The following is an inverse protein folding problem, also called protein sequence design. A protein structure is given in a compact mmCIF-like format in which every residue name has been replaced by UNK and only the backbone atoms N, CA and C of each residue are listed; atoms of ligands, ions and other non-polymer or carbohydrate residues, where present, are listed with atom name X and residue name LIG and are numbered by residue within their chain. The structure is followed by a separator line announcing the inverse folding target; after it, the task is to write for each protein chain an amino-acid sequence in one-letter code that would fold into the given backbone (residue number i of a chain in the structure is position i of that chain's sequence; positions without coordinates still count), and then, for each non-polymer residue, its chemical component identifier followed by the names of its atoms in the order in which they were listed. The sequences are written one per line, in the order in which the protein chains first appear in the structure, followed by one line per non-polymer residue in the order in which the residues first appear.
data_IF_786287906687
#
_entry.id   IF_786287906687
#
_cell.length_a   1.000
_cell.length_b   1.000
_cell.length_c   1.000
_cell.angle_alpha   90.00
_cell.angle_beta   90.00
_cell.angle_gamma   90.00
#
_symmetry.space_group_name_H-M   'P 1'
#
loop_
_entity.id
_entity.type
_entity.pdbx_description
1 polymer ?
#
# COMPACT_ATOMS: atom_id res chain seq x y z
N UNK A 1 8.59 87.42 25.02
CA UNK A 1 8.87 87.01 23.21
C UNK A 1 9.03 85.86 23.61
N UNK A 2 9.03 84.62 23.79
CA UNK A 2 9.43 83.54 23.69
C UNK A 2 9.05 82.80 22.45
N UNK A 3 10.64 82.24 21.67
CA UNK A 3 10.32 81.90 20.57
C UNK A 3 10.32 80.00 21.13
N UNK A 4 9.67 79.24 20.72
CA UNK A 4 9.32 77.70 20.75
C UNK A 4 9.99 77.32 19.64
N UNK A 5 11.03 76.22 19.86
CA UNK A 5 11.50 75.80 18.65
C UNK A 5 11.15 73.98 18.78
N UNK A 6 9.85 74.06 17.64
CA UNK A 6 8.91 72.39 17.01
C UNK A 6 10.06 71.55 17.10
N UNK A 7 10.93 70.66 17.42
CA UNK A 7 11.74 69.37 16.85
C UNK A 7 10.51 68.36 16.32
N UNK A 8 11.04 67.81 15.01
CA UNK A 8 10.26 66.85 14.28
C UNK A 8 11.10 65.94 14.13
N UNK A 9 11.28 64.88 15.04
CA UNK A 9 11.77 63.23 15.37
C UNK A 9 11.47 62.57 13.97
N UNK A 10 11.89 62.17 13.41
CA UNK A 10 11.85 61.39 11.38
C UNK A 10 12.06 59.92 12.49
N UNK A 11 10.96 59.06 12.33
CA UNK A 11 11.28 57.27 12.62
C UNK A 11 11.30 56.79 11.96
N UNK A 12 12.64 56.05 11.45
CA UNK A 12 12.90 55.62 10.58
C UNK A 12 12.43 54.24 10.80
N UNK A 13 11.58 53.68 10.34
CA UNK A 13 10.77 52.54 9.85
C UNK A 13 11.95 51.56 9.65
N UNK A 14 12.65 51.12 10.16
CA UNK A 14 13.42 49.31 9.44
C UNK A 14 12.57 48.19 9.45
N UNK A 15 12.06 48.01 7.93
CA UNK A 15 11.39 47.18 7.11
C UNK A 15 12.51 45.85 7.99
N UNK A 16 12.09 45.09 8.47
CA UNK A 16 13.38 43.38 8.47
C UNK A 16 12.54 42.95 7.46
N UNK A 17 13.41 42.72 6.76
CA UNK A 17 12.94 41.52 5.37
C UNK A 17 13.54 40.52 6.02
N UNK A 18 12.34 39.89 6.30
CA UNK A 18 12.47 38.01 6.96
C UNK A 18 13.10 37.83 5.82
N UNK A 19 14.37 36.61 5.89
CA UNK A 19 14.95 35.94 4.51
C UNK A 19 14.03 34.52 4.06
N UNK A 20 13.27 35.09 2.63
CA UNK A 20 12.93 33.69 2.32
C UNK A 20 13.47 32.64 2.26
N UNK A 21 13.31 31.29 2.74
CA UNK A 21 13.75 30.32 3.20
C UNK A 21 13.66 29.85 1.70
N UNK A 22 14.76 29.93 1.03
CA UNK A 22 14.37 29.51 -0.12
C UNK A 22 14.90 27.84 0.02
N UNK A 23 14.21 27.20 -0.12
CA UNK A 23 14.59 25.74 0.01
C UNK A 23 15.46 25.09 -0.94
N UNK A 24 16.39 24.85 -0.78
CA UNK A 24 17.46 23.75 -1.53
C UNK A 24 17.31 23.37 -2.92
N UNK A 25 17.77 23.51 -4.01
CA UNK A 25 16.70 22.69 -5.07
C UNK A 25 17.07 21.04 -4.63
N UNK A 26 16.54 20.66 -5.32
CA UNK A 26 16.05 19.11 -5.27
C UNK A 26 17.58 18.19 -5.45
N UNK A 27 18.33 18.37 -6.80
CA UNK A 27 20.00 18.43 -7.52
C UNK A 27 20.68 18.58 -5.73
N UNK A 28 21.15 19.70 -5.54
CA UNK A 28 21.98 19.57 -4.18
C UNK A 28 21.42 19.33 -3.37
N UNK A 29 20.10 19.45 -2.76
CA UNK A 29 19.43 18.58 -1.53
C UNK A 29 20.18 16.92 -1.62
N UNK A 30 19.88 16.21 -2.46
CA UNK A 30 20.08 14.70 -2.00
C UNK A 30 21.80 14.10 -2.68
N UNK A 31 22.68 15.04 -3.13
CA UNK A 31 24.04 14.68 -3.47
C UNK A 31 24.54 14.45 -2.14
N UNK A 32 25.05 13.14 -2.07
CA UNK A 32 25.93 12.49 -1.25
C UNK A 32 25.13 11.77 0.16
N UNK A 33 23.80 12.01 0.29
CA UNK A 33 22.50 11.57 1.19
C UNK A 33 22.37 10.20 1.20
N UNK A 34 21.65 9.58 1.89
CA UNK A 34 20.96 8.42 2.53
C UNK A 34 19.35 8.97 2.27
N UNK A 35 18.94 8.37 1.26
CA UNK A 35 17.22 8.02 1.76
C UNK A 35 16.60 6.61 1.91
N UNK A 36 16.20 6.91 3.56
CA UNK A 36 15.41 5.64 4.02
C UNK A 36 14.41 5.10 3.20
N UNK A 37 14.20 3.69 2.93
CA UNK A 37 13.08 3.28 2.19
C UNK A 37 12.74 2.07 3.21
N UNK A 38 11.37 2.19 4.05
CA UNK A 38 10.95 1.60 4.49
C UNK A 38 9.33 0.79 4.45
N UNK A 39 9.44 -0.63 4.75
CA UNK A 39 8.93 -1.42 4.26
C UNK A 39 7.87 -2.29 5.49
N UNK A 40 6.94 -2.08 5.28
CA UNK A 40 5.55 -2.22 6.13
C UNK A 40 5.80 -3.31 6.44
N UNK A 41 6.21 -4.66 5.94
CA UNK A 41 6.35 -6.05 5.91
C UNK A 41 7.63 -6.62 6.02
N UNK A 42 7.58 -7.94 6.68
CA UNK A 42 8.73 -8.44 6.80
C UNK A 42 9.43 -9.18 5.43
N UNK A 43 10.70 -9.36 5.45
CA UNK A 43 11.31 -10.02 4.30
C UNK A 43 11.16 -10.86 3.76
N UNK A 44 10.94 -10.64 2.39
CA UNK A 44 10.84 -11.83 1.20
C UNK A 44 9.42 -11.77 0.71
N UNK A 45 8.83 -10.73 1.82
CA UNK A 45 7.20 -10.81 1.17
C UNK A 45 7.05 -9.85 -0.21
N UNK A 46 5.95 -9.87 -0.55
CA UNK A 46 6.06 -9.33 -1.93
C UNK A 46 6.15 -7.55 -1.96
N UNK A 47 6.10 -7.17 -0.96
CA UNK A 47 6.20 -5.50 -0.45
C UNK A 47 7.76 -5.36 -0.36
N UNK A 48 8.42 -6.19 0.20
CA UNK A 48 9.78 -6.35 0.68
C UNK A 48 10.61 -6.68 -0.78
N UNK A 49 10.24 -7.28 -1.35
CA UNK A 49 10.61 -7.78 -3.03
C UNK A 49 10.45 -6.62 -4.21
N UNK A 50 8.96 -5.97 -4.12
CA UNK A 50 9.00 -4.76 -4.75
C UNK A 50 10.11 -3.49 -4.31
N UNK A 51 9.88 -3.26 -3.40
CA UNK A 51 10.57 -2.49 -2.69
C UNK A 51 12.39 -2.46 -2.94
N UNK A 52 12.64 -3.92 -2.40
CA UNK A 52 14.14 -3.50 -2.82
C UNK A 52 14.48 -3.97 -4.39
N UNK A 53 13.97 -4.72 -5.29
CA UNK A 53 13.88 -4.08 -6.85
C UNK A 53 14.21 -3.03 -6.87
N UNK A 54 12.80 -1.57 -6.64
CA UNK A 54 12.88 -0.48 -6.52
C UNK A 54 14.19 0.60 -6.42
N UNK A 55 14.54 0.10 -5.42
CA UNK A 55 15.67 1.20 -4.89
C UNK A 55 16.97 1.42 -5.49
N UNK A 56 17.64 0.37 -6.25
CA UNK A 56 18.80 0.71 -6.75
C UNK A 56 18.77 1.41 -7.60
N UNK A 57 17.38 1.44 -8.65
CA UNK A 57 17.16 1.21 -9.84
C UNK A 57 16.48 3.77 -9.90
N UNK A 58 15.95 3.67 -8.51
CA UNK A 58 15.10 4.68 -8.49
C UNK A 58 16.43 5.67 -7.52
N UNK A 59 17.28 5.13 -6.92
CA UNK A 59 18.26 6.02 -6.73
C UNK A 59 19.39 7.09 -8.07
N UNK A 60 19.42 6.40 -8.78
CA UNK A 60 19.61 6.96 -10.40
C UNK A 60 19.10 8.35 -10.68
N UNK A 61 17.50 7.89 -10.47
CA UNK A 61 16.77 9.23 -11.25
C UNK A 61 16.41 10.13 -10.06
N UNK A 62 16.42 9.83 -8.96
CA UNK A 62 17.02 11.09 -7.66
C UNK A 62 17.92 12.00 -8.28
N UNK A 63 17.36 13.35 -8.29
CA UNK A 63 18.30 13.79 -8.89
C UNK A 63 19.58 14.59 -7.65
N UNK A 64 21.19 13.87 -7.94
CA UNK A 64 22.19 14.25 -7.16
C UNK A 64 22.57 12.62 -6.44
N UNK A 65 21.90 11.53 -7.04
CA UNK A 65 22.18 10.23 -6.98
C UNK A 65 22.31 9.86 -6.05
N UNK A 66 21.52 9.93 -4.43
CA UNK A 66 21.45 9.63 -3.39
C UNK A 66 21.67 7.66 -3.17
N UNK A 67 22.23 7.57 -1.88
CA UNK A 67 21.90 6.07 -2.02
C UNK A 67 20.45 5.45 -1.22
N UNK A 68 19.78 4.99 -1.40
CA UNK A 68 18.41 4.13 -1.22
C UNK A 68 18.58 3.24 -0.24
N UNK A 69 18.29 3.10 0.98
CA UNK A 69 18.13 2.18 1.90
C UNK A 69 16.95 1.45 2.29
N UNK A 70 16.77 0.00 1.60
CA UNK A 70 15.93 -0.28 2.26
C UNK A 70 16.21 -0.98 3.60
N UNK A 71 14.70 -0.80 4.33
CA UNK A 71 14.50 -1.40 6.16
C UNK A 71 13.45 -1.54 6.53
N UNK A 72 13.09 -2.84 7.06
CA UNK A 72 11.17 -3.33 7.21
C UNK A 72 11.36 -2.71 8.61
N UNK A 73 10.15 -2.36 8.59
CA UNK A 73 9.38 -1.95 9.89
C UNK A 73 7.78 -2.28 9.97
N UNK A 74 7.82 -3.86 9.82
CA UNK A 74 6.95 -4.56 9.70
C UNK A 74 6.06 -4.25 11.43
N UNK A 75 5.07 -4.76 11.67
CA UNK A 75 3.71 -4.58 12.48
C UNK A 75 2.59 -3.99 12.26
N UNK A 76 1.28 -4.64 12.38
CA UNK A 76 -0.02 -4.07 12.50
C UNK A 76 -0.77 -4.26 10.79
N UNK A 77 0.02 -4.86 10.40
CA UNK A 77 -0.28 -4.89 9.23
C UNK A 77 0.34 -3.69 8.23
N UNK A 78 1.33 -2.87 8.56
CA UNK A 78 1.93 -1.84 8.56
C UNK A 78 1.24 -0.94 8.54
N UNK A 79 0.57 -1.10 9.44
CA UNK A 79 -0.20 0.37 10.24
C UNK A 79 0.83 1.28 11.25
N UNK A 80 1.88 -0.05 11.64
CA UNK A 80 3.01 1.01 12.53
C UNK A 80 3.97 1.73 11.43
N UNK A 81 4.43 1.45 10.20
CA UNK A 81 5.02 1.93 9.35
C UNK A 81 4.27 3.47 9.16
N UNK A 82 2.84 3.32 8.81
CA UNK A 82 2.02 4.69 8.60
C UNK A 82 2.22 6.23 9.56
N UNK A 83 1.74 4.85 10.47
CA UNK A 83 1.73 6.21 11.64
C UNK A 83 2.69 6.57 12.23
N UNK A 84 3.70 5.96 11.73
CA UNK A 84 5.86 6.41 11.54
C UNK A 84 5.99 7.66 10.74
N UNK A 85 5.59 7.12 9.74
CA UNK A 85 5.44 8.18 8.50
C UNK A 85 5.04 9.53 8.79
N UNK A 86 3.71 9.18 9.47
CA UNK A 86 2.77 10.23 9.51
C UNK A 86 3.51 11.42 10.71
N UNK A 87 3.84 10.96 11.93
CA UNK A 87 3.90 11.72 12.66
C UNK A 87 4.90 11.63 13.30
N UNK A 88 6.29 11.21 12.57
CA UNK A 88 7.88 10.46 13.00
C UNK A 88 9.13 11.18 12.26
N UNK A 89 8.31 10.41 11.17
CA UNK A 89 9.56 10.56 10.05
C UNK A 89 9.62 11.62 9.98
N UNK A 90 11.12 11.32 9.16
CA UNK A 90 11.54 12.58 8.51
C UNK A 90 10.88 13.40 7.05
N UNK A 91 10.33 14.98 7.02
CA UNK A 91 9.72 15.39 6.60
C UNK A 91 10.24 16.39 5.39
N UNK A 92 11.33 15.87 5.44
CA UNK A 92 12.71 16.81 4.41
C UNK A 92 12.91 16.07 2.94
N UNK A 93 11.89 14.91 2.84
CA UNK A 93 12.36 13.96 1.66
C UNK A 93 13.41 12.83 2.11
N UNK A 94 14.15 12.82 2.84
CA UNK A 94 15.26 11.72 2.96
C UNK A 94 14.84 10.46 3.73
N UNK A 95 13.20 10.42 4.00
CA UNK A 95 12.71 8.96 4.23
C UNK A 95 11.05 9.13 3.22
N UNK A 96 11.23 7.96 2.66
CA UNK A 96 9.86 7.77 2.14
C UNK A 96 9.10 6.33 2.28
N UNK A 97 7.93 5.19 2.39
CA UNK A 97 7.82 4.06 2.30
C UNK A 97 6.71 3.33 1.50
N UNK A 98 6.76 2.05 1.87
CA UNK A 98 5.86 1.25 1.51
C UNK A 98 5.04 0.40 2.17
N UNK A 99 3.75 1.13 2.23
CA UNK A 99 2.70 0.51 3.44
C UNK A 99 1.41 -0.41 2.41
N UNK A 100 0.80 -1.56 3.42
CA UNK A 100 -0.63 -2.14 2.62
C UNK A 100 -1.12 -1.34 1.93
N UNK A 101 -1.81 -1.81 0.76
CA UNK A 101 -2.88 -0.96 -0.14
C UNK A 101 -3.90 -0.56 0.36
N UNK A 102 -4.30 -1.22 1.49
CA UNK A 102 -5.45 -1.11 2.29
C UNK A 102 -5.63 0.22 3.40
N UNK A 103 -4.18 0.43 4.10
CA UNK A 103 -3.69 0.93 5.04
C UNK A 103 -3.97 2.47 4.98
N UNK A 104 -3.70 3.39 4.03
CA UNK A 104 -4.15 4.45 3.59
C UNK A 104 -6.09 4.93 3.81
N UNK A 105 -6.89 3.60 3.77
CA UNK A 105 -8.08 3.82 4.25
C UNK A 105 -8.91 3.35 5.13
N UNK A 106 -7.95 2.76 6.17
CA UNK A 106 -7.94 2.46 7.61
C UNK A 106 -8.75 3.34 8.43
N UNK A 107 -8.37 5.07 8.37
CA UNK A 107 -8.97 5.63 9.50
C UNK A 107 -10.44 5.97 8.35
N UNK A 108 -10.84 5.95 7.31
CA UNK A 108 -12.07 5.85 6.76
C UNK A 108 -13.18 5.01 6.90
N UNK A 109 -12.26 3.44 7.60
CA UNK A 109 -13.30 2.51 8.31
C UNK A 109 -13.32 2.47 9.71
N UNK A 110 -12.99 3.50 10.43
CA UNK A 110 -12.44 3.98 11.97
C UNK A 110 -12.04 2.61 12.49
N UNK A 111 -10.35 2.52 12.01
CA UNK A 111 -9.73 1.66 12.19
C UNK A 111 -8.89 2.46 13.57
N UNK A 112 -9.07 2.15 14.71
CA UNK A 112 -8.69 3.05 16.21
C UNK A 112 -6.86 2.91 15.82
N UNK A 113 -6.32 2.30 15.55
CA UNK A 113 -4.64 1.87 15.40
C UNK A 113 -4.31 2.95 14.47
N UNK A 114 -4.95 3.46 13.75
CA UNK A 114 -4.41 4.66 12.41
C UNK A 114 -4.87 5.85 13.09
N UNK A 115 -3.42 6.16 13.20
CA UNK A 115 -3.25 7.66 13.83
C UNK A 115 -2.59 8.95 12.73
N UNK A 116 -3.40 8.73 11.81
CA UNK A 116 -3.13 9.71 10.41
C UNK A 116 -4.34 9.37 9.28
N UNK A 117 -4.08 10.88 8.49
CA UNK A 117 -5.23 11.20 7.84
C UNK A 117 -4.65 10.54 6.07
N UNK A 118 -5.11 9.34 5.70
CA UNK A 118 -4.60 8.92 4.65
C UNK A 118 -4.51 10.06 2.88
N UNK A 119 -5.38 11.30 3.67
CA UNK A 119 -5.74 11.82 2.02
C UNK A 119 -4.27 13.05 2.30
N UNK A 120 -3.66 13.37 3.31
CA UNK A 120 -2.51 13.91 3.40
C UNK A 120 -1.04 13.37 3.31
N UNK A 121 -0.86 12.34 3.20
CA UNK A 121 0.23 11.53 2.75
C UNK A 121 1.07 12.14 1.72
N UNK A 122 2.08 12.71 1.27
CA UNK A 122 2.71 12.71 -0.19
C UNK A 122 2.96 11.35 -0.07
N UNK A 123 2.00 10.80 -1.56
CA UNK A 123 1.60 9.86 -2.23
C UNK A 123 2.79 10.28 -3.39
N UNK A 124 3.76 9.03 -3.45
CA UNK A 124 4.81 8.73 -4.67
C UNK A 124 3.87 8.13 -5.63
N UNK A 125 3.34 6.97 -5.69
CA UNK A 125 2.83 6.85 -6.71
C UNK A 125 2.43 5.21 -6.66
N UNK A 126 2.58 4.08 -7.28
CA UNK A 126 2.17 3.19 -7.36
C UNK A 126 2.79 1.87 -8.42
N UNK A 127 3.39 0.82 -7.92
CA UNK A 127 4.22 0.16 -8.59
C UNK A 127 3.30 -0.63 -9.95
N UNK A 128 1.76 -1.02 -8.90
CA UNK A 128 0.99 -2.07 -10.31
C UNK A 128 -0.38 -2.06 -9.64
N UNK A 129 -1.16 -2.32 -10.84
CA UNK A 129 -2.40 -2.52 -10.89
C UNK A 129 -2.65 -4.05 -10.21
N UNK A 130 -3.16 -4.37 -9.00
CA UNK A 130 -2.95 -5.73 -8.34
C UNK A 130 -4.62 -6.68 -8.62
N UNK A 131 -4.10 -8.22 -8.95
CA UNK A 131 -5.41 -9.27 -8.54
C UNK A 131 -5.06 -9.85 -6.67
N UNK A 132 -5.56 -9.96 -5.94
CA UNK A 132 -5.15 -10.56 -5.22
C UNK A 132 -5.83 -12.10 -5.16
N UNK A 133 -5.69 -13.21 -4.91
CA UNK A 133 -6.36 -14.35 -5.28
C UNK A 133 -6.52 -14.78 -3.55
N UNK A 134 -7.18 -15.86 -3.23
CA UNK A 134 -7.49 -16.89 -1.96
C UNK A 134 -7.28 -18.08 -2.39
N UNK A 135 -6.59 -18.69 -1.58
CA UNK A 135 -6.02 -19.88 -2.27
C UNK A 135 -5.95 -21.04 -0.97
N UNK A 136 -6.17 -22.23 -1.57
CA UNK A 136 -6.14 -23.44 -0.28
C UNK A 136 -4.85 -24.09 -0.47
N UNK A 137 -4.25 -25.14 0.70
CA UNK A 137 -3.59 -26.07 0.16
C UNK A 137 -4.12 -27.14 0.14
N UNK A 138 -3.77 -28.26 -1.23
CA UNK A 138 -3.95 -29.21 -1.58
C UNK A 138 -3.82 -30.29 -0.76
N UNK A 139 -4.79 -31.38 -0.39
CA UNK A 139 -4.64 -32.31 0.22
C UNK A 139 -5.01 -32.32 1.52
N UNK A 140 -5.28 -31.20 2.23
CA UNK A 140 -6.10 -30.60 3.83
C UNK A 140 -7.39 -30.46 4.08
N UNK A 141 -7.99 -29.97 2.49
CA UNK A 141 -9.44 -29.92 2.67
C UNK A 141 -9.62 -30.29 1.54
N UNK A 142 -10.97 -30.33 1.87
CA UNK A 142 -12.37 -31.22 0.33
C UNK A 142 -12.23 -30.07 -0.22
N UNK A 143 -11.77 -28.43 -0.18
CA UNK A 143 -12.66 -27.12 -0.64
C UNK A 143 -11.75 -27.35 -2.06
N UNK A 144 -12.85 -26.69 -2.86
CA UNK A 144 -11.65 -26.94 -4.61
C UNK A 144 -12.17 -25.93 -5.62
N UNK A 145 -12.94 -25.33 -5.12
CA UNK A 145 -14.00 -24.01 -5.49
C UNK A 145 -14.36 -23.13 -4.85
N UNK A 146 -14.65 -22.25 -5.24
CA UNK A 146 -15.71 -20.96 -3.71
C UNK A 146 -16.66 -21.46 -3.75
N UNK A 147 -17.80 -22.16 -4.24
CA UNK A 147 -18.48 -22.46 -3.64
C UNK A 147 -18.30 -23.16 -2.48
N UNK A 148 -17.29 -24.39 -1.94
CA UNK A 148 -17.20 -25.25 -1.09
C UNK A 148 -17.29 -24.26 0.47
N UNK A 149 -16.73 -22.87 0.13
CA UNK A 149 -16.74 -22.05 1.32
C UNK A 149 -18.27 -21.85 2.32
N UNK A 150 -19.18 -21.58 1.40
CA UNK A 150 -20.44 -21.49 1.75
C UNK A 150 -20.92 -22.55 2.54
N UNK A 151 -19.93 -23.76 2.48
CA UNK A 151 -20.36 -24.92 3.30
C UNK A 151 -19.19 -25.50 4.33
N UNK A 152 -18.31 -25.58 3.52
CA UNK A 152 -16.57 -26.09 4.49
C UNK A 152 -16.36 -24.67 4.98
N UNK A 153 -15.83 -24.79 6.21
CA UNK A 153 -15.12 -24.14 6.91
C UNK A 153 -13.53 -24.15 6.73
N UNK A 154 -12.75 -22.93 6.07
CA UNK A 154 -11.72 -23.00 5.87
C UNK A 154 -10.79 -22.20 6.84
N UNK A 155 -9.46 -22.46 7.47
CA UNK A 155 -8.69 -21.52 8.36
C UNK A 155 -7.69 -21.18 7.49
N UNK A 156 -7.48 -19.50 7.36
CA UNK A 156 -6.52 -18.64 6.76
C UNK A 156 -5.66 -17.68 7.65
N UNK A 157 -4.25 -17.91 7.14
CA UNK A 157 -3.36 -17.08 7.72
C UNK A 157 -3.51 -15.55 7.37
N UNK A 158 -3.41 -14.38 8.67
CA UNK A 158 -3.31 -13.55 8.38
C UNK A 158 -2.63 -12.60 8.88
N UNK A 159 -1.94 -11.61 8.74
CA UNK A 159 -1.34 -10.28 9.28
C UNK A 159 -1.46 -9.57 10.58
N UNK A 160 -2.82 -9.17 10.20
CA UNK A 160 -3.17 -8.09 11.16
C UNK A 160 -4.62 -7.80 10.51
N UNK A 161 -5.72 -7.08 11.84
CA UNK A 161 -7.06 -6.21 11.40
C UNK A 161 -7.06 -5.53 10.23
N UNK A 162 -6.27 -4.92 10.34
CA UNK A 162 -5.68 -3.56 8.98
C UNK A 162 -5.15 -4.11 7.65
N UNK A 163 -5.08 -5.63 7.21
CA UNK A 163 -4.74 -5.92 6.21
C UNK A 163 -5.73 -7.06 5.30
N UNK A 164 -4.94 -6.36 4.32
CA UNK A 164 -6.16 -7.64 3.31
C UNK A 164 -6.32 -8.68 3.40
N UNK A 165 -5.18 -9.84 4.07
CA UNK A 165 -5.15 -10.98 4.48
C UNK A 165 -6.15 -11.53 5.92
N UNK A 166 -6.74 -10.43 6.58
CA UNK A 166 -7.53 -10.55 7.43
C UNK A 166 -9.07 -10.00 6.69
N UNK A 167 -8.59 -8.73 6.41
CA UNK A 167 -9.96 -7.84 6.11
C UNK A 167 -10.54 -8.73 4.20
N UNK A 168 -10.34 -9.35 4.04
CA UNK A 168 -10.86 -9.96 3.14
C UNK A 168 -11.70 -11.20 3.02
N UNK A 169 -10.99 -12.23 3.97
CA UNK A 169 -11.88 -13.47 4.35
C UNK A 169 -13.16 -12.75 5.25
N UNK A 170 -13.13 -11.89 5.83
CA UNK A 170 -14.01 -11.25 7.31
C UNK A 170 -15.10 -10.44 6.13
N UNK A 171 -14.52 -10.16 4.74
CA UNK A 171 -15.81 -9.03 4.03
C UNK A 171 -16.23 -10.38 3.27
N UNK A 172 -15.64 -11.38 2.83
CA UNK A 172 -16.24 -12.46 2.06
C UNK A 172 -17.60 -13.02 2.73
N UNK A 173 -16.62 -13.76 4.72
CA UNK A 173 -17.87 -14.20 5.30
C UNK A 173 -18.65 -13.70 5.52
N UNK A 174 -18.73 -11.76 5.65
CA UNK A 174 -19.70 -10.60 6.07
C UNK A 174 -20.70 -10.84 4.65
N UNK A 175 -20.41 -10.64 3.69
CA UNK A 175 -21.05 -10.58 2.76
C UNK A 175 -21.68 -11.52 1.72
N UNK A 176 -20.70 -12.87 1.61
CA UNK A 176 -21.13 -13.69 0.94
C UNK A 176 -21.52 -14.85 1.69
N UNK A 177 -21.31 -14.74 3.01
CA UNK A 177 -21.65 -15.84 3.50
C UNK A 177 -20.55 -17.37 3.91
N UNK A 178 -19.32 -16.70 3.39
CA UNK A 178 -18.24 -17.87 3.84
C UNK A 178 -18.08 -18.44 4.78
N UNK A 179 -17.51 -19.65 5.31
CA UNK A 179 -17.55 -19.82 6.61
C UNK A 179 -16.06 -20.36 6.79
N UNK A 180 -15.36 -18.73 6.73
CA UNK A 180 -13.74 -18.83 7.02
C UNK A 180 -13.53 -18.04 8.25
N UNK A 181 -12.22 -19.05 8.95
CA UNK A 181 -11.46 -18.62 10.06
C UNK A 181 -10.40 -17.63 9.64
N UNK A 182 -10.26 -16.06 10.62
CA UNK A 182 -8.48 -15.97 10.31
C UNK A 182 -7.79 -16.29 11.83
N UNK A 183 -6.28 -17.09 11.55
CA UNK A 183 -5.60 -16.73 12.15
C UNK A 183 -4.54 -15.77 12.75
N UNK A 184 -4.55 -14.40 12.91
CA UNK A 184 -4.04 -13.11 12.55
C UNK A 184 -2.60 -13.44 13.25
N UNK A 185 -1.71 -12.46 13.54
CA UNK A 185 -0.66 -12.33 13.52
C UNK A 185 1.01 -12.80 13.44
N UNK A 186 0.85 -13.18 12.14
CA UNK A 186 1.80 -13.29 11.23
C UNK A 186 2.75 -12.01 10.77
N UNK A 187 4.01 -11.75 10.74
CA UNK A 187 4.54 -10.72 10.54
C UNK A 187 4.38 -10.39 9.08
N UNK A 188 4.25 -11.16 7.90
CA UNK A 188 3.67 -10.73 7.12
C UNK A 188 3.86 -12.00 5.74
N UNK A 189 3.57 -11.68 4.42
CA UNK A 189 2.96 -12.66 4.24
C UNK A 189 3.45 -13.90 3.76
N UNK A 190 4.84 -13.60 3.54
CA UNK A 190 6.18 -14.73 3.52
C UNK A 190 5.49 -15.93 4.96
N UNK A 191 5.57 -15.55 6.16
CA UNK A 191 5.18 -15.97 7.13
C UNK A 191 4.10 -17.28 7.80
N UNK A 192 2.95 -16.26 6.54
CA UNK A 192 2.06 -16.85 6.58
C UNK A 192 1.94 -18.14 5.38
N UNK A 193 2.76 -17.70 4.12
CA UNK A 193 3.42 -18.96 3.56
C UNK A 193 3.73 -20.37 4.39
N UNK A 194 4.99 -20.07 5.14
CA UNK A 194 5.44 -21.34 5.74
C UNK A 194 4.94 -22.01 6.83
N UNK A 195 3.52 -21.19 7.46
CA UNK A 195 2.19 -21.38 8.14
C UNK A 195 1.52 -22.64 7.44
N UNK A 196 1.33 -22.32 6.12
CA UNK A 196 0.56 -23.11 5.48
C UNK A 196 1.39 -24.49 5.03
N UNK A 197 2.70 -24.30 4.90
CA UNK A 197 3.54 -25.31 4.85
C UNK A 197 3.50 -26.30 6.30
N UNK A 198 3.83 -25.86 6.90
CA UNK A 198 3.57 -25.86 8.19
C UNK A 198 2.16 -27.13 8.59
N UNK A 199 1.80 -26.78 7.77
CA UNK A 199 -0.49 -26.90 8.51
C UNK A 199 -0.37 -25.93 9.70
N UNK A 200 -0.24 -25.02 9.68
CA UNK A 200 -0.89 -24.21 10.92
C UNK A 200 -2.24 -23.80 10.16
N UNK A 201 -2.33 -23.32 9.24
CA UNK A 201 -3.25 -23.21 8.43
C UNK A 201 -3.63 -23.38 7.34
N UNK A 202 -4.74 -23.52 6.88
CA UNK A 202 -5.06 -24.34 5.70
C UNK A 202 -4.89 -23.66 3.92
N UNK A 203 -4.56 -22.08 3.79
CA UNK A 203 -4.85 -21.18 3.07
C UNK A 203 -4.53 -19.77 3.48
N UNK A 204 -4.61 -18.95 2.31
CA UNK A 204 -4.39 -17.64 2.55
C UNK A 204 -5.44 -16.98 1.54
N UNK A 205 -6.04 -15.89 2.10
CA UNK A 205 -6.72 -14.73 0.91
C UNK A 205 -5.50 -13.41 1.27
N UNK A 206 -6.06 -12.55 0.41
CA UNK A 206 -5.45 -11.68 -0.05
C UNK A 206 -3.86 -11.59 -0.41
N UNK A 207 -3.68 -12.60 -1.16
CA UNK A 207 -2.34 -12.74 -1.33
C UNK A 207 -2.49 -12.33 -3.00
N UNK A 208 -1.40 -11.36 -3.23
CA UNK A 208 -1.05 -10.58 -4.56
C UNK A 208 -0.28 -11.55 -5.74
N UNK A 209 -1.14 -11.63 -6.56
CA UNK A 209 -0.85 -12.96 -7.84
C UNK A 209 0.65 -12.19 -8.28
N UNK A 210 0.64 -10.98 -8.19
CA UNK A 210 2.42 -10.66 -8.54
C UNK A 210 3.01 -11.73 -7.26
N UNK A 211 2.84 -11.59 -6.27
CA UNK A 211 3.31 -11.97 -4.85
C UNK A 211 3.56 -14.10 -5.29
N UNK A 212 1.90 -14.80 -5.57
CA UNK A 212 2.54 -15.68 -6.08
C UNK A 212 3.20 -16.20 -6.77
N UNK A 213 3.50 -15.56 -7.88
CA UNK A 213 4.30 -15.63 -8.91
C UNK A 213 5.78 -15.81 -8.67
N UNK A 214 6.12 -14.56 -8.31
CA UNK A 214 7.62 -13.93 -7.60
C UNK A 214 7.90 -15.17 -6.58
N UNK A 215 7.40 -15.36 -5.43
CA UNK A 215 7.73 -15.50 -4.29
C UNK A 215 7.41 -17.31 -4.22
N UNK A 216 6.54 -17.56 -4.42
CA UNK A 216 6.07 -19.69 -5.06
C UNK A 216 5.41 -19.82 -5.95
N UNK A 217 6.74 -19.70 -7.61
CA UNK A 217 5.88 -20.23 -8.52
C UNK A 217 6.15 -22.16 -8.69
N UNK A 218 6.41 -22.04 -7.97
CA UNK A 218 6.76 -23.70 -7.78
C UNK A 218 5.52 -24.48 -7.08
N UNK A 219 4.89 -23.46 -5.96
CA UNK A 219 3.70 -23.99 -5.64
C UNK A 219 2.49 -24.27 -6.91
N UNK A 220 2.26 -23.66 -7.86
CA UNK A 220 1.54 -23.45 -9.28
C UNK A 220 2.10 -24.74 -10.02
N UNK A 221 3.66 -24.86 -10.19
CA UNK A 221 3.53 -26.26 -10.96
C UNK A 221 3.35 -27.13 -10.46
N UNK A 222 3.67 -27.66 -9.19
CA UNK A 222 3.72 -28.84 -8.38
C UNK A 222 2.07 -28.58 -7.80
N UNK A 223 1.54 -27.93 -8.37
CA UNK A 223 -0.11 -27.89 -7.68
C UNK A 223 -0.45 -28.22 -6.58
N UNK A 224 0.43 -27.57 -5.69
CA UNK A 224 0.52 -27.69 -3.72
C UNK A 224 -1.01 -26.59 -3.43
N UNK A 225 -0.88 -25.40 -3.81
CA UNK A 225 -2.47 -24.46 -4.11
C UNK A 225 -3.79 -24.42 -4.88
N UNK A 226 -4.68 -24.94 -4.52
CA UNK A 226 -6.10 -24.47 -5.44
C UNK A 226 -6.12 -22.65 -5.29
N UNK A 227 -6.47 -22.23 -6.10
CA UNK A 227 -7.35 -21.10 -6.44
C UNK A 227 -8.22 -20.86 -6.25
N UNK A 228 -9.30 -20.24 -5.26
CA UNK A 228 -10.35 -20.02 -4.79
C UNK A 228 -11.30 -18.69 -5.78
N UNK A 229 -10.74 -17.77 -6.27
CA UNK A 229 -11.44 -16.89 -6.28
C UNK A 229 -10.58 -15.30 -6.24
N UNK A 230 -10.86 -14.54 -7.29
CA UNK A 230 -9.87 -13.64 -7.93
C UNK A 230 -10.51 -12.73 -6.57
N UNK A 231 -9.84 -11.56 -5.84
CA UNK A 231 -10.31 -10.57 -4.71
C UNK A 231 -9.56 -9.11 -5.42
N UNK A 232 -10.89 -8.73 -6.53
CA UNK A 232 -10.24 -7.83 -7.00
C UNK A 232 -11.60 -7.03 -7.96
N UNK A 233 -11.34 -5.85 -8.37
CA UNK A 233 -12.18 -5.40 -9.13
C UNK A 233 -12.70 -5.85 -10.67
N UNK A 234 -11.15 -6.10 -11.40
CA UNK A 234 -11.84 -6.93 -12.48
C UNK A 234 -10.40 -8.26 -12.76
N UNK A 235 -11.10 -9.05 -13.62
CA UNK A 235 -10.14 -10.37 -13.74
C UNK A 235 -8.90 -10.55 -14.21
N UNK A 236 -8.01 -11.03 -13.96
CA UNK A 236 -6.75 -11.11 -14.38
C UNK A 236 -6.57 -12.09 -15.47
N UNK A 237 -6.32 -11.69 -16.56
CA UNK A 237 -5.51 -12.55 -17.42
C UNK A 237 -5.30 -13.91 -17.80
N UNK A 238 -4.06 -13.88 -16.62
CA UNK A 238 -3.62 -15.47 -16.19
C UNK A 238 -4.32 -16.50 -15.23
N UNK A 239 -6.10 -15.75 -15.31
CA UNK A 239 -6.92 -16.75 -14.28
C UNK A 239 -8.23 -16.74 -14.74
N UNK A 240 -8.65 -16.94 -16.09
CA UNK A 240 -10.01 -17.01 -16.99
C UNK A 240 -10.75 -17.63 -16.32
N UNK A 241 -10.38 -18.97 -15.65
CA UNK A 241 -11.70 -19.66 -15.21
C UNK A 241 -12.21 -19.54 -13.86
N UNK A 242 -11.22 -18.62 -13.48
CA UNK A 242 -11.34 -18.28 -11.68
C UNK A 242 -12.43 -17.30 -11.53
N UNK A 243 -13.25 -17.32 -10.67
CA UNK A 243 -14.12 -16.26 -10.39
C UNK A 243 -13.70 -15.12 -9.79
N UNK A 244 -14.55 -13.92 -10.22
CA UNK A 244 -14.22 -12.27 -9.58
C UNK A 244 -15.08 -11.80 -8.17
N UNK A 245 -14.69 -11.62 -7.08
CA UNK A 245 -15.24 -11.88 -5.98
C UNK A 245 -16.69 -10.44 -6.46
N UNK A 246 -16.27 -9.85 -7.17
CA UNK A 246 -17.77 -8.33 -7.71
C UNK A 246 -18.67 -9.51 -8.78
N UNK A 247 -18.36 -10.38 -9.01
CA UNK A 247 -19.39 -11.03 -10.08
C UNK A 247 -20.20 -12.28 -9.03
N UNK A 248 -19.43 -12.34 -7.61
CA UNK A 248 -20.33 -13.01 -6.95
C UNK A 248 -21.62 -12.52 -5.90
N UNK A 249 -21.64 -11.11 -6.17
CA UNK A 249 -22.60 -10.42 -5.01
C UNK A 249 -23.99 -10.43 -5.73
N UNK A 250 -24.93 -10.98 -4.80
CA UNK A 250 -26.33 -11.05 -5.43
C UNK A 250 -27.10 -9.98 -5.23
N UNK A 251 -26.72 -8.65 -4.95
CA UNK A 251 -27.46 -7.46 -4.36
C UNK A 251 -26.80 -6.15 -4.59
N UNK A 252 -27.15 -5.20 -4.58
CA UNK A 252 -26.85 -3.88 -5.66
C UNK A 252 -25.86 -3.82 -3.79
N UNK A 253 -25.93 -3.78 -2.89
CA UNK A 253 -25.61 -3.52 -1.52
C UNK A 253 -24.35 -4.25 -1.49
N UNK A 254 -24.47 -5.09 -1.72
CA UNK A 254 -23.05 -6.44 -1.48
C UNK A 254 -22.21 -5.63 -2.52
N UNK A 255 -22.63 -5.74 -3.91
CA UNK A 255 -21.58 -5.35 -5.11
C UNK A 255 -20.98 -3.96 -4.51
N UNK A 256 -22.08 -2.61 -3.95
CA UNK A 256 -20.89 -1.43 -3.68
C UNK A 256 -19.65 -1.72 -2.40
N UNK A 257 -20.46 -1.98 -1.34
CA UNK A 257 -19.46 -2.62 -0.35
C UNK A 257 -18.51 -3.39 -1.08
N UNK A 258 -18.48 -4.43 -1.39
CA UNK A 258 -17.32 -5.16 -2.29
C UNK A 258 -16.19 -4.36 -3.43
N UNK A 259 -17.30 -3.37 -4.17
CA UNK A 259 -16.46 -1.92 -4.86
C UNK A 259 -15.50 -1.42 -4.26
N UNK A 260 -16.08 -0.92 -2.99
CA UNK A 260 -15.32 -0.33 -2.22
C UNK A 260 -13.92 -0.27 -1.63
N UNK A 261 -14.32 -2.09 -1.07
CA UNK A 261 -13.44 -2.50 -0.50
C UNK A 261 -12.44 -2.90 -1.39
N UNK A 262 -12.57 -3.50 -2.80
CA UNK A 262 -11.42 -3.90 -3.42
C UNK A 262 -11.09 -2.68 -4.59
N UNK A 263 -11.53 -1.70 -4.04
CA UNK A 263 -11.06 -0.64 -5.23
C UNK A 263 -9.65 -0.30 -4.80
N UNK A 264 -8.88 -0.38 -3.60
CA UNK A 264 -8.00 -0.53 -2.70
C UNK A 264 -6.81 -1.46 -3.71
N UNK A 265 -7.25 -2.40 -4.79
CA UNK A 265 -6.01 -3.12 -5.82
C UNK A 265 -5.76 -2.45 -6.83
N UNK A 266 -6.54 -1.12 -7.15
CA UNK A 266 -5.75 0.06 -7.81
C UNK A 266 -4.20 0.60 -7.40
N UNK A 267 -4.01 0.13 -6.24
CA UNK A 267 -2.70 0.62 -5.74
C UNK A 267 -2.05 -0.59 -4.91
N UNK A 268 -1.74 -1.37 -6.15
CA UNK A 268 -0.81 -2.62 -5.97
C UNK A 268 0.44 -2.78 -4.66
N UNK A 269 1.30 -1.68 -5.15
CA UNK A 269 2.63 -1.46 -4.72
C UNK A 269 2.94 0.49 -4.37
N UNK A 270 1.93 0.77 -3.21
CA UNK A 270 1.89 2.02 -2.67
C UNK A 270 3.10 2.51 -2.23
N UNK A 271 3.87 3.59 -2.82
CA UNK A 271 4.98 4.10 -2.33
C UNK A 271 4.48 6.24 -1.72
N UNK A 272 4.99 6.01 -0.40
CA UNK A 272 4.62 7.65 0.15
C UNK A 272 5.44 7.78 1.16
N UNK A 273 5.96 9.37 0.87
CA UNK A 273 6.87 10.00 2.09
C UNK A 273 5.60 10.66 3.00
N UNK A 274 6.08 11.31 4.53
CA UNK A 274 5.21 12.10 5.28
C UNK A 274 4.69 13.11 4.60
N UNK A 275 3.62 13.88 5.17
CA UNK A 275 3.05 15.09 4.81
C UNK A 275 3.76 16.24 4.98
N UNK A 276 3.46 17.12 4.54
CA UNK A 276 4.63 18.41 4.70
C UNK A 276 6.24 18.21 3.94
N UNK A 277 6.27 17.43 3.13
CA UNK A 277 7.93 17.07 2.69
C UNK A 277 7.38 18.53 1.31
N UNK A 278 8.35 19.36 1.56
CA UNK A 278 9.26 20.11 0.45
C UNK A 278 8.41 20.08 -1.08
N UNK A 279 7.63 20.57 -1.69
CA UNK A 279 7.19 20.08 -2.67
C UNK A 279 8.41 20.04 -4.06
N UNK A 280 9.17 20.98 -3.88
CA UNK A 280 10.34 20.31 -4.92
C UNK A 280 10.89 19.15 -4.48
N UNK A 281 11.27 18.73 -3.37
CA UNK A 281 11.45 16.95 -3.01
C UNK A 281 10.88 16.30 -3.21
N UNK A 282 9.37 16.43 -2.98
CA UNK A 282 7.77 15.69 -3.55
C UNK A 282 8.07 15.11 -4.78
N UNK A 283 8.02 16.36 -5.77
CA UNK A 283 8.25 16.06 -7.00
C UNK A 283 9.59 15.17 -7.63
N UNK A 284 10.52 15.53 -6.96
CA UNK A 284 11.41 14.73 -7.56
C UNK A 284 11.41 13.47 -7.11
N UNK A 285 10.95 12.77 -5.60
CA UNK A 285 10.76 11.42 -5.34
C UNK A 285 9.79 10.98 -6.92
N UNK A 286 8.35 11.89 -7.34
CA UNK A 286 7.22 11.14 -7.78
C UNK A 286 8.31 11.08 -9.18
N UNK A 287 8.74 12.43 -9.57
CA UNK A 287 9.73 11.88 -11.09
C UNK A 287 10.54 10.82 -11.16
N UNK A 288 11.21 10.42 -10.69
CA UNK A 288 12.32 9.49 -10.16
C UNK A 288 11.36 8.37 -10.13
N UNK A 289 10.59 7.94 -9.50
CA UNK A 289 9.87 7.03 -9.02
C UNK A 289 9.25 6.53 -10.83
N UNK A 290 8.33 7.12 -11.08
CA UNK A 290 7.72 7.35 -12.79
C UNK A 290 8.72 7.09 -14.03
N UNK A 291 10.23 7.87 -13.60
CA UNK A 291 10.66 7.35 -14.24
C UNK A 291 11.85 5.85 -14.37
N UNK A 292 11.57 5.47 -13.09
CA UNK A 292 12.40 4.20 -12.98
C UNK A 292 10.93 2.89 -13.34
N UNK A 293 9.96 3.65 -13.39
CA UNK A 293 8.95 2.37 -13.98
C UNK A 293 8.85 2.67 -15.37
N UNK A 294 9.30 3.52 -16.09
CA UNK A 294 9.56 3.21 -17.68
C UNK A 294 11.35 3.06 -18.32
N UNK A 295 12.01 2.64 -17.01
CA UNK A 295 13.56 2.71 -17.14
C UNK A 295 13.53 0.71 -17.90
N UNK A 296 14.43 0.36 -18.81
CA UNK A 296 14.51 -0.69 -19.62
C UNK A 296 15.13 -1.40 -18.48
N UNK A 297 16.32 -0.99 -18.21
CA UNK A 297 17.17 -1.87 -17.02
C UNK A 297 15.91 -2.92 -16.04
N UNK A 298 15.24 -1.60 -15.63
CA UNK A 298 14.66 -2.11 -14.30
C UNK A 298 13.02 -3.21 -15.05
N UNK A 299 12.70 -2.52 -16.01
CA UNK A 299 11.37 -3.88 -16.52
C UNK A 299 11.81 -5.37 -17.38
N UNK A 300 13.29 -5.13 -17.29
CA UNK A 300 13.71 -6.63 -17.47
C UNK A 300 14.10 -6.78 -16.62
N UNK A 301 14.14 -6.55 -15.17
CA UNK A 301 14.85 -7.09 -13.68
C UNK A 301 13.26 -7.50 -13.47
N UNK A 302 12.56 -6.80 -13.40
CA UNK A 302 10.99 -7.03 -12.76
C UNK A 302 10.61 -8.06 -13.70
N UNK A 303 10.58 -8.10 -15.07
CA UNK A 303 10.03 -9.25 -15.94
C UNK A 303 10.58 -10.32 -15.31
N UNK A 304 12.09 -10.45 -14.80
CA UNK A 304 12.92 -11.99 -14.95
C UNK A 304 12.26 -12.30 -13.27
N UNK A 305 12.35 -11.30 -12.72
CA UNK A 305 11.21 -11.59 -11.06
C UNK A 305 9.95 -12.05 -11.35
N UNK A 306 9.22 -11.94 -12.55
CA UNK A 306 7.88 -11.86 -12.97
C UNK A 306 6.88 -11.12 -11.51
N UNK A 307 7.77 -9.71 -11.75
CA UNK A 307 6.89 -8.53 -10.69
C UNK A 307 6.46 -7.93 -12.12
N UNK A 308 5.08 -7.91 -11.89
CA UNK A 308 4.19 -6.97 -12.74
C UNK A 308 4.28 -5.45 -12.84
N UNK A 309 4.66 -4.72 -13.73
CA UNK A 309 4.84 -3.09 -13.30
C UNK A 309 3.48 -2.38 -14.55
N UNK A 310 2.47 -1.82 -13.74
CA UNK A 310 1.41 -0.92 -14.39
C UNK A 310 1.33 0.08 -13.31
N UNK A 311 2.60 0.83 -13.80
CA UNK A 311 2.38 2.17 -12.71
C UNK A 311 1.00 2.74 -12.36
N UNK A 312 0.67 3.58 -11.40
CA UNK A 312 0.06 5.30 -11.23
C UNK A 312 0.94 6.01 -10.35
N UNK A 313 0.96 7.16 -11.22
CA UNK A 313 1.53 8.03 -10.40
C UNK A 313 1.29 8.82 -9.11
N UNK A 314 2.04 9.57 -8.39
CA UNK A 314 1.58 10.22 -7.35
C UNK A 314 -0.22 10.91 -7.07
N UNK A 315 -0.28 12.03 -8.21
CA UNK A 315 -1.50 12.38 -8.51
C UNK A 315 -2.53 11.54 -8.62
N UNK A 316 -2.27 10.47 -9.54
CA UNK A 316 -3.54 9.29 -9.57
C UNK A 316 -3.71 8.54 -8.21
N UNK A 317 -2.75 8.44 -7.70
CA UNK A 317 -2.74 7.43 -6.46
C UNK A 317 -3.76 8.51 -4.84
N UNK A 318 -2.99 10.42 -5.12
CA UNK A 318 -3.64 10.96 -4.59
C UNK A 318 -5.49 11.34 -4.57
N UNK A 319 -5.51 11.01 -6.05
CA UNK A 319 -7.16 11.07 -6.74
C UNK A 319 -7.59 9.91 -6.35
N UNK A 320 -7.14 8.52 -6.04
CA UNK A 320 -8.06 7.52 -5.94
C UNK A 320 -8.19 7.88 -4.64
N UNK A 321 -7.45 8.08 -3.77
CA UNK A 321 -7.58 8.18 -2.12
C UNK A 321 -8.80 8.97 -1.95
N UNK A 322 -8.74 10.27 -2.31
CA UNK A 322 -9.71 11.51 -2.32
C UNK A 322 -10.82 10.70 -2.61
N UNK A 323 -11.44 10.27 -3.68
CA UNK A 323 -12.46 9.67 -4.63
C UNK A 323 -13.12 8.45 -3.34
N UNK A 324 -12.15 7.68 -2.97
CA UNK A 324 -13.22 6.85 -2.40
C UNK A 324 -12.78 7.25 -0.62
N UNK A 325 -12.69 8.37 -0.06
CA UNK A 325 -12.63 8.89 1.13
C UNK A 325 -14.15 9.99 0.93
N UNK A 326 -14.98 10.05 -0.11
CA UNK A 326 -16.33 10.95 -0.92
C UNK A 326 -17.20 9.77 -0.99
N UNK A 327 -16.88 8.63 -0.52
CA UNK A 327 -17.75 7.35 -0.69
C UNK A 327 -19.22 7.57 -0.35
N UNK A 328 -20.26 6.71 -0.36
CA UNK A 328 -21.38 7.04 -0.08
C UNK A 328 -21.25 6.25 1.66
N UNK A 329 -21.82 7.60 2.74
CA UNK A 329 -21.73 7.17 3.86
C UNK A 329 -22.27 5.78 4.42
N UNK A 330 -23.49 5.33 4.21
CA UNK A 330 -23.74 4.46 4.17
C UNK A 330 -22.99 3.13 3.95
N UNK A 331 -22.93 3.14 2.69
CA UNK A 331 -21.55 1.68 1.75
C UNK A 331 -20.23 2.04 2.95
N UNK A 332 -19.69 2.87 3.26
CA UNK A 332 -18.67 2.76 4.36
C UNK A 332 -19.23 2.30 5.76
N UNK A 333 -19.83 2.91 6.68
CA UNK A 333 -20.65 2.36 7.50
C UNK A 333 -20.76 1.03 7.16
N UNK A 334 -21.23 0.41 6.38
CA UNK A 334 -21.51 -1.46 5.88
C UNK A 334 -20.21 -1.94 5.77
N UNK A 335 -19.41 -1.30 4.76
CA UNK A 335 -18.18 -1.75 4.95
C UNK A 335 -17.16 -1.28 6.61
N UNK A 336 -17.48 -0.85 7.04
CA UNK A 336 -16.79 -0.46 8.42
C UNK A 336 -17.11 -1.90 9.73
N UNK A 337 -18.29 -2.07 9.66
CA UNK A 337 -19.32 -3.07 10.02
C UNK A 337 -18.62 -4.74 10.03
N UNK A 338 -18.51 -4.72 8.63
CA UNK A 338 -17.73 -6.39 8.28
C UNK A 338 -16.41 -6.24 8.71
N UNK A 339 -15.35 -4.99 8.60
CA UNK A 339 -14.10 -5.12 9.00
C UNK A 339 -14.33 -5.39 10.39
N UNK A 340 -14.86 -5.57 11.21
CA UNK A 340 -14.73 -5.61 12.77
C UNK A 340 -14.53 -7.35 13.17
#
# INVERSE_FOLDING_TARGET
MRSAALSIATTAAALAAAPLAWGQAAPDFYRGKTVDLEIGYSVGGGYDVYARMLAPFMAKHIPGNPSIVPKNMEGAGSLRLANWLYNVGPKDGTAFGTIGRGTGFDPLFGHRGAQFDGGKFTWIGSANDEVSVCVVWNGRTKIAKFEDLLTTPLTVGGTSAAADTDQFPLVMKGVLGTKMKVVTGYPGGNDVNLAMERGEVDGRCGWSWSSVRSTRPQWLTEKKITILVQLALHKHADLPDIPVIIDLAKTDEQRQVLKLIFARQALGRPFLAPPGVPAARAEALRTAFMDTMHDKDFLAETEKAHLEITPIDGAGVQKLVADLYQSPQAVVKRAAELLK
#
